data_IF_664237329441
#
_entry.id   IF_664237329441
#
_cell.length_a   1.000
_cell.length_b   1.000
_cell.length_c   1.000
_cell.angle_alpha   90.00
_cell.angle_beta   90.00
_cell.angle_gamma   90.00
#
_symmetry.space_group_name_H-M   'P 1'
#
loop_
_entity.id
_entity.type
_entity.pdbx_description
1 polymer ?
#
# COMPACT_ATOMS: atom_id res chain seq x y z
N UNK A 1 -21.87 -7.26 -15.06
CA UNK A 1 -22.28 -7.85 -13.61
C UNK A 1 -22.03 -6.57 -12.62
N UNK A 2 -22.97 -6.30 -12.02
CA UNK A 2 -23.10 -5.16 -10.89
C UNK A 2 -22.98 -5.66 -9.76
N UNK A 3 -22.14 -5.32 -8.84
CA UNK A 3 -21.76 -5.27 -6.87
C UNK A 3 -21.64 -4.68 -6.43
N UNK A 4 -22.48 -3.47 -6.13
CA UNK A 4 -22.10 -2.31 -5.16
C UNK A 4 -21.67 -1.18 -5.70
N UNK A 5 -22.97 -0.20 -4.97
CA UNK A 5 -22.84 1.48 -5.16
C UNK A 5 -21.56 2.15 -4.53
N UNK A 6 -20.50 1.73 -4.65
CA UNK A 6 -19.27 2.05 -4.08
C UNK A 6 -18.28 2.52 -5.83
N UNK A 7 -18.28 3.76 -6.16
CA UNK A 7 -17.50 4.53 -7.39
C UNK A 7 -15.91 3.93 -6.58
N UNK A 8 -15.59 2.98 -7.29
CA UNK A 8 -14.12 2.88 -7.13
C UNK A 8 -13.50 3.46 -7.80
N UNK A 9 -13.16 5.37 -7.34
CA UNK A 9 -12.51 6.15 -7.54
C UNK A 9 -10.90 6.16 -6.79
N UNK A 10 -10.26 5.43 -7.43
CA UNK A 10 -8.60 5.39 -7.41
C UNK A 10 -8.34 6.51 -7.07
N UNK A 11 -8.52 7.18 -5.67
CA UNK A 11 -7.42 8.43 -5.29
C UNK A 11 -5.84 8.19 -5.69
N UNK A 12 -5.61 8.23 -6.76
CA UNK A 12 -4.29 7.94 -6.86
C UNK A 12 -3.35 9.11 -6.04
N UNK A 13 -2.83 9.22 -4.63
CA UNK A 13 -2.43 9.96 -4.23
C UNK A 13 -1.18 10.49 -5.12
N UNK A 14 -0.16 11.35 -4.81
CA UNK A 14 1.04 11.52 -5.40
C UNK A 14 2.09 10.83 -5.13
N UNK A 15 2.16 10.52 -4.08
CA UNK A 15 2.99 9.22 -3.05
C UNK A 15 2.77 7.84 -3.78
N UNK A 16 1.43 7.37 -4.23
CA UNK A 16 1.29 5.89 -4.90
C UNK A 16 1.93 6.06 -6.55
N UNK A 17 1.29 7.16 -7.34
CA UNK A 17 2.24 7.37 -8.33
C UNK A 17 3.86 7.52 -8.43
N UNK A 18 4.30 8.32 -7.39
CA UNK A 18 5.50 8.09 -7.35
C UNK A 18 6.53 7.04 -6.87
N UNK A 19 5.49 5.84 -5.97
CA UNK A 19 6.23 4.23 -5.53
C UNK A 19 6.15 3.26 -6.81
N UNK A 20 4.60 3.70 -7.63
CA UNK A 20 4.44 3.27 -8.90
C UNK A 20 5.72 3.22 -10.24
N UNK A 21 5.62 4.11 -10.50
CA UNK A 21 6.90 4.82 -11.43
C UNK A 21 8.07 4.40 -10.89
N UNK A 22 8.72 4.43 -9.39
CA UNK A 22 10.09 3.60 -8.93
C UNK A 22 10.25 2.43 -9.09
N UNK A 23 9.00 1.48 -8.83
CA UNK A 23 8.91 -0.03 -9.16
C UNK A 23 9.03 -0.21 -10.30
N UNK A 24 8.57 0.73 -11.22
CA UNK A 24 8.50 0.14 -13.12
C UNK A 24 9.69 0.53 -13.09
N UNK A 25 10.28 1.50 -13.20
CA UNK A 25 11.67 1.87 -13.24
C UNK A 25 12.59 0.96 -13.03
N UNK A 26 12.67 0.39 -11.46
CA UNK A 26 13.79 -0.75 -10.95
C UNK A 26 13.09 -1.87 -12.05
N UNK A 27 11.54 -2.67 -12.02
CA UNK A 27 11.70 -3.35 -12.84
C UNK A 27 12.20 -3.59 -14.17
N UNK A 28 12.50 -2.31 -15.25
CA UNK A 28 13.01 -2.40 -16.03
C UNK A 28 14.35 -2.38 -15.80
N UNK A 29 14.71 -1.72 -15.11
CA UNK A 29 16.39 -2.02 -15.02
C UNK A 29 16.77 -3.16 -14.54
N UNK A 30 16.46 -4.07 -14.02
CA UNK A 30 16.71 -5.30 -13.67
C UNK A 30 16.06 -6.50 -14.70
N UNK A 31 15.40 -5.76 -15.52
CA UNK A 31 15.20 -6.31 -16.94
C UNK A 31 16.27 -6.10 -17.82
N UNK A 32 17.52 -5.02 -17.89
CA UNK A 32 18.59 -4.83 -18.64
C UNK A 32 19.35 -6.05 -18.08
N UNK A 33 19.17 -6.50 -17.10
CA UNK A 33 20.59 -7.26 -16.54
C UNK A 33 19.67 -8.99 -16.80
N UNK A 34 19.39 -9.17 -18.12
CA UNK A 34 18.95 -10.23 -18.21
C UNK A 34 20.44 -11.19 -18.51
N UNK A 35 20.39 -12.69 -18.43
CA UNK A 35 21.19 -13.54 -18.88
C UNK A 35 20.91 -14.49 -18.98
N UNK A 36 21.65 -15.50 -19.94
CA UNK A 36 21.18 -16.97 -20.34
C UNK A 36 21.87 -17.84 -19.50
N UNK A 37 20.94 -18.69 -19.39
CA UNK A 37 21.87 -20.00 -18.22
C UNK A 37 22.21 -21.01 -19.35
N UNK A 38 23.52 -21.22 -18.91
CA UNK A 38 23.96 -22.29 -19.90
C UNK A 38 23.52 -24.00 -19.97
N UNK A 39 23.82 -24.70 -20.42
CA UNK A 39 23.95 -26.28 -20.11
C UNK A 39 22.49 -26.93 -21.34
N UNK A 40 21.38 -26.59 -20.32
CA UNK A 40 20.20 -27.35 -21.04
C UNK A 40 19.04 -26.41 -21.48
N UNK A 41 19.30 -25.23 -21.64
CA UNK A 41 18.38 -24.35 -22.03
C UNK A 41 18.53 -23.71 -23.67
N UNK A 42 17.90 -23.47 -24.40
CA UNK A 42 17.90 -22.50 -25.68
C UNK A 42 18.35 -21.05 -24.78
N UNK A 43 18.85 -20.76 -25.98
CA UNK A 43 19.73 -18.88 -25.56
C UNK A 43 18.68 -17.90 -25.94
N UNK A 44 17.42 -18.19 -25.82
CA UNK A 44 16.24 -17.62 -25.90
C UNK A 44 15.57 -17.24 -24.85
N UNK A 45 15.42 -18.32 -23.74
CA UNK A 45 15.46 -18.41 -22.21
C UNK A 45 16.67 -17.70 -21.91
N UNK A 46 16.05 -16.29 -21.52
CA UNK A 46 16.79 -15.13 -20.88
C UNK A 46 16.13 -15.75 -19.33
N UNK A 47 16.87 -15.28 -18.15
CA UNK A 47 16.87 -15.46 -16.49
C UNK A 47 16.85 -14.28 -16.10
N UNK A 48 15.97 -13.63 -15.58
CA UNK A 48 15.93 -11.79 -15.16
C UNK A 48 15.01 -12.05 -13.91
N UNK A 49 14.97 -10.74 -13.07
CA UNK A 49 14.24 -10.53 -11.76
C UNK A 49 13.62 -9.89 -11.72
N UNK A 50 12.93 -9.31 -13.12
CA UNK A 50 11.78 -8.18 -13.15
C UNK A 50 10.62 -7.95 -12.79
N UNK A 51 10.02 -9.60 -12.41
CA UNK A 51 8.89 -9.34 -11.45
C UNK A 51 9.05 -8.83 -10.23
N UNK A 52 9.84 -9.14 -9.65
CA UNK A 52 10.02 -9.12 -8.03
C UNK A 52 9.67 -7.41 -7.75
N UNK A 53 10.03 -6.26 -8.24
CA UNK A 53 8.97 -5.00 -8.06
C UNK A 53 8.02 -5.07 -8.36
N UNK A 54 7.23 -6.11 -8.99
CA UNK A 54 5.36 -5.95 -9.18
C UNK A 54 5.35 -6.86 -7.98
N UNK A 55 5.56 -7.70 -7.97
CA UNK A 55 5.05 -8.61 -6.42
C UNK A 55 5.28 -7.29 -5.41
N UNK A 56 6.45 -6.53 -4.93
CA UNK A 56 5.73 -5.75 -3.97
C UNK A 56 5.66 -4.81 -4.34
N UNK A 57 5.29 -3.87 -5.68
CA UNK A 57 3.84 -3.50 -5.91
C UNK A 57 2.87 -4.00 -5.40
N UNK A 58 2.64 -5.12 -5.89
CA UNK A 58 1.25 -6.09 -5.53
C UNK A 58 0.82 -6.13 -4.09
N UNK A 59 1.75 -6.73 -2.82
CA UNK A 59 1.83 -6.42 -1.95
C UNK A 59 1.71 -5.39 -0.97
N UNK A 60 1.72 -4.39 -1.73
CA UNK A 60 2.17 -3.08 -1.00
C UNK A 60 0.77 -2.30 -1.19
N UNK A 61 0.57 -1.67 -1.91
CA UNK A 61 -0.34 -0.84 -3.26
C UNK A 61 -1.62 -1.63 -4.02
N UNK A 62 -1.33 -3.28 -3.66
CA UNK A 62 -2.58 -3.89 -4.20
C UNK A 62 -2.63 -4.96 -5.72
N UNK A 63 -2.93 -5.73 -6.22
CA UNK A 63 -2.62 -6.67 -7.05
C UNK A 63 -2.98 -5.67 -8.57
N UNK A 64 -3.84 -4.75 -8.48
CA UNK A 64 -3.65 -3.94 -9.59
C UNK A 64 -2.25 -2.67 -9.64
N UNK A 65 -1.85 -2.31 -8.97
CA UNK A 65 -0.57 -2.02 -8.99
C UNK A 65 0.80 -2.78 -9.62
N UNK A 66 0.54 -3.83 -9.29
CA UNK A 66 1.56 -4.83 -9.50
C UNK A 66 0.97 -5.25 -10.94
N UNK A 67 0.24 -5.37 -11.48
CA UNK A 67 -0.10 -5.58 -12.93
C UNK A 67 0.48 -4.66 -13.61
N UNK A 68 0.28 -3.12 -12.90
CA UNK A 68 0.42 -2.07 -13.87
C UNK A 68 1.95 -1.82 -14.05
N UNK A 69 2.77 -2.35 -12.62
CA UNK A 69 4.08 -2.48 -13.01
C UNK A 69 4.79 -3.21 -14.02
N UNK A 70 3.97 -4.61 -14.45
CA UNK A 70 4.40 -5.64 -15.20
C UNK A 70 4.29 -5.10 -16.71
N UNK A 71 2.85 -3.98 -16.66
CA UNK A 71 2.38 -3.96 -18.03
C UNK A 71 3.23 -2.52 -18.68
N UNK A 72 3.64 -1.48 -17.51
CA UNK A 72 4.36 -0.40 -17.69
C UNK A 72 5.49 -0.73 -18.42
N UNK A 73 6.17 -1.67 -17.44
CA UNK A 73 7.57 -2.51 -18.46
C UNK A 73 8.02 -3.27 -19.29
N UNK A 74 6.66 -3.65 -19.31
CA UNK A 74 6.67 -4.24 -20.93
C UNK A 74 6.50 -3.14 -22.08
N UNK A 75 5.65 -2.62 -21.96
CA UNK A 75 6.03 -1.01 -23.06
C UNK A 75 7.12 -0.92 -23.14
N UNK A 76 7.68 0.13 -21.96
CA UNK A 76 9.40 0.42 -22.02
C UNK A 76 10.19 -0.37 -22.75
N UNK A 77 10.26 -1.84 -22.85
CA UNK A 77 10.41 -2.80 -23.29
C UNK A 77 10.37 -2.82 -25.32
N UNK A 78 9.24 -2.59 -25.16
CA UNK A 78 8.35 -2.52 -26.88
C UNK A 78 9.94 -2.22 -27.63
N UNK A 79 10.22 -1.12 -27.88
CA UNK A 79 11.21 -0.46 -28.44
C UNK A 79 12.84 -0.98 -28.72
N UNK A 80 12.93 -2.17 -27.41
CA UNK A 80 14.24 -2.52 -27.78
C UNK A 80 14.11 -4.07 -27.80
N UNK A 81 12.82 -4.93 -28.83
CA UNK A 81 12.93 -6.27 -28.62
C UNK A 81 13.73 -6.46 -30.05
N UNK A 82 14.55 -7.44 -29.78
CA UNK A 82 14.64 -8.52 -30.77
C UNK A 82 14.17 -9.15 -31.07
N UNK A 83 13.24 -9.80 -30.69
CA UNK A 83 12.04 -11.28 -31.22
C UNK A 83 10.72 -11.12 -31.34
N UNK A 84 10.74 -9.67 -32.09
CA UNK A 84 9.55 -9.09 -32.70
C UNK A 84 7.55 -9.73 -31.71
N UNK A 85 8.40 -8.55 -30.73
CA UNK A 85 6.92 -9.16 -29.68
C UNK A 85 6.73 -10.32 -29.01
N UNK A 86 7.34 -11.66 -29.45
CA UNK A 86 6.63 -12.54 -28.65
C UNK A 86 7.41 -12.70 -27.21
N UNK A 87 8.23 -12.42 -27.19
CA UNK A 87 9.38 -12.66 -25.94
C UNK A 87 8.27 -11.97 -25.12
N UNK A 88 8.21 -10.46 -25.15
CA UNK A 88 7.37 -9.27 -24.49
C UNK A 88 6.17 -9.30 -24.29
N UNK A 89 5.39 -10.31 -24.87
CA UNK A 89 3.98 -10.52 -24.58
C UNK A 89 3.88 -11.86 -23.66
N UNK A 90 5.23 -12.72 -24.45
CA UNK A 90 5.16 -14.45 -23.14
C UNK A 90 5.39 -13.38 -21.56
N UNK A 91 6.60 -12.82 -21.83
CA UNK A 91 7.60 -12.33 -20.28
C UNK A 91 5.69 -11.76 -19.67
N UNK A 92 4.70 -10.36 -20.27
CA UNK A 92 3.71 -10.05 -19.42
C UNK A 92 2.89 -10.34 -18.92
N UNK A 93 2.14 -12.01 -20.07
CA UNK A 93 1.46 -12.80 -19.43
C UNK A 93 2.08 -13.87 -18.16
N UNK A 94 3.23 -14.03 -18.58
CA UNK A 94 3.77 -14.98 -17.10
C UNK A 94 3.66 -14.15 -16.05
N UNK A 95 4.28 -12.73 -16.36
CA UNK A 95 4.43 -12.15 -15.33
C UNK A 95 3.45 -11.62 -14.63
N UNK A 96 2.18 -11.40 -15.11
CA UNK A 96 1.05 -11.48 -14.65
C UNK A 96 0.08 -12.65 -13.41
N UNK A 97 0.30 -14.20 -14.67
CA UNK A 97 -0.25 -14.82 -14.13
C UNK A 97 0.83 -15.39 -12.62
N UNK A 98 1.84 -15.02 -12.32
CA UNK A 98 2.55 -15.00 -11.45
C UNK A 98 2.33 -14.26 -10.18
N UNK A 99 2.34 -12.85 -10.41
CA UNK A 99 2.60 -11.60 -9.77
C UNK A 99 0.97 -11.56 -8.75
N UNK A 100 -0.42 -11.74 -10.17
CA UNK A 100 -1.72 -11.39 -9.79
C UNK A 100 -1.99 -12.45 -8.74
N UNK A 101 -2.08 -13.55 -8.75
CA UNK A 101 -2.22 -14.96 -7.41
C UNK A 101 -1.61 -13.88 -6.22
N UNK A 102 -0.63 -13.79 -6.17
CA UNK A 102 0.61 -13.96 -5.00
C UNK A 102 -0.15 -12.88 -4.38
N UNK A 103 -0.11 -11.76 -4.98
CA UNK A 103 -0.87 -10.53 -4.88
C UNK A 103 -2.40 -10.94 -3.83
N UNK A 104 -3.29 -10.95 -4.86
CA UNK A 104 -4.37 -11.48 -4.46
C UNK A 104 -4.71 -12.01 -2.70
N UNK A 105 -4.01 -13.23 -3.03
CA UNK A 105 -3.58 -13.94 -1.63
C UNK A 105 -3.25 -13.21 -0.46
N UNK A 106 -2.27 -12.59 -0.95
CA UNK A 106 -1.88 -11.18 0.17
C UNK A 106 -2.78 -10.11 0.53
N UNK A 107 -3.37 -10.12 -0.23
CA UNK A 107 -4.51 -8.62 -0.33
C UNK A 107 -5.80 -9.25 0.49
N UNK A 108 -5.75 -10.62 0.96
CA UNK A 108 -6.88 -11.38 1.35
C UNK A 108 -6.77 -11.21 3.13
N UNK A 109 -5.13 -11.25 3.46
CA UNK A 109 -4.82 -11.36 4.80
C UNK A 109 -2.87 -10.92 4.63
N UNK A 110 -3.08 -9.72 4.67
CA UNK A 110 -1.37 -9.12 5.19
C UNK A 110 -0.25 -9.76 6.17
N UNK A 111 -0.47 -10.82 6.24
CA UNK A 111 0.51 -11.81 6.79
C UNK A 111 1.38 -12.64 6.07
N UNK A 112 2.41 -12.89 6.85
CA UNK A 112 3.56 -13.80 5.93
C UNK A 112 3.11 -14.81 5.07
N UNK A 113 2.26 -15.74 6.21
CA UNK A 113 1.51 -17.05 5.29
C UNK A 113 0.72 -17.16 3.83
N UNK A 114 0.02 -15.45 3.94
CA UNK A 114 -0.92 -15.57 2.84
C UNK A 114 0.32 -15.27 1.36
N UNK A 115 1.65 -14.67 2.05
CA UNK A 115 2.30 -14.35 0.61
C UNK A 115 2.95 -15.50 0.46
N UNK A 116 3.06 -16.63 1.36
CA UNK A 116 3.98 -17.87 1.26
C UNK A 116 3.38 -18.60 0.37
N UNK A 117 2.29 -18.68 0.38
CA UNK A 117 0.95 -19.67 -0.44
C UNK A 117 0.64 -18.52 -1.79
N UNK A 118 0.60 -17.30 -1.22
CA UNK A 118 0.46 -16.79 -2.95
C UNK A 118 1.31 -16.95 -3.82
N UNK A 119 3.07 -16.98 -3.12
CA UNK A 119 3.97 -17.10 -3.75
C UNK A 119 4.14 -18.58 -4.62
N UNK A 120 3.82 -19.44 -3.54
CA UNK A 120 3.33 -20.64 -4.48
C UNK A 120 2.85 -20.91 -5.18
N UNK A 121 1.12 -20.43 -5.25
CA UNK A 121 0.16 -20.43 -6.00
C UNK A 121 0.41 -19.82 -7.30
N UNK A 122 0.90 -18.72 -7.13
CA UNK A 122 1.84 -18.16 -8.81
C UNK A 122 3.14 -18.71 -9.40
N UNK A 123 3.85 -19.30 -8.53
CA UNK A 123 5.05 -20.08 -9.12
C UNK A 123 4.09 -21.46 -10.22
N UNK A 124 3.57 -21.77 -8.92
CA UNK A 124 3.21 -23.27 -9.51
C UNK A 124 1.98 -22.79 -11.41
N UNK A 125 1.21 -21.96 -10.96
CA UNK A 125 0.30 -21.36 -12.26
C UNK A 125 0.95 -20.91 -13.36
N UNK A 126 2.47 -20.01 -12.66
CA UNK A 126 2.76 -19.58 -13.91
C UNK A 126 3.73 -20.73 -14.55
N UNK A 127 4.02 -21.31 -14.16
CA UNK A 127 4.89 -22.38 -14.76
C UNK A 127 3.84 -23.33 -15.48
N UNK A 128 2.89 -23.77 -15.38
CA UNK A 128 1.78 -24.47 -15.97
C UNK A 128 1.30 -23.60 -17.02
N UNK A 129 1.14 -22.16 -16.91
CA UNK A 129 1.05 -20.99 -18.19
C UNK A 129 2.18 -20.74 -19.19
N UNK A 130 3.46 -21.44 -18.42
CA UNK A 130 4.64 -21.31 -19.79
C UNK A 130 4.30 -22.23 -20.47
N UNK A 131 4.03 -23.38 -20.30
CA UNK A 131 3.66 -24.60 -20.93
C UNK A 131 2.95 -24.24 -21.84
N UNK A 132 1.58 -23.68 -21.57
CA UNK A 132 0.59 -23.34 -22.14
C UNK A 132 0.79 -22.19 -23.82
N UNK A 133 1.29 -21.55 -23.25
CA UNK A 133 1.66 -20.55 -24.10
C UNK A 133 2.97 -20.16 -24.72
N UNK A 134 3.98 -21.28 -24.40
CA UNK A 134 5.38 -21.26 -25.29
C UNK A 134 5.05 -22.17 -25.90
N UNK A 135 3.76 -23.36 -25.85
CA UNK A 135 2.84 -24.38 -27.02
C UNK A 135 2.35 -23.70 -27.93
N UNK A 136 1.28 -23.06 -27.92
CA UNK A 136 0.57 -22.69 -28.23
C UNK A 136 0.37 -20.59 -29.08
N UNK A 137 1.00 -20.05 -28.30
CA UNK A 137 1.56 -18.71 -28.89
C UNK A 137 2.98 -18.94 -29.01
N UNK A 138 3.85 -18.97 -28.08
CA UNK A 138 5.08 -18.16 -28.64
C UNK A 138 6.06 -19.17 -29.37
N UNK A 139 6.64 -20.44 -29.56
CA UNK A 139 6.80 -21.54 -30.47
C UNK A 139 6.27 -21.20 -31.77
N UNK A 140 5.26 -21.13 -31.89
CA UNK A 140 4.02 -21.15 -33.38
C UNK A 140 4.11 -19.81 -34.03
N UNK A 141 4.37 -18.52 -33.19
CA UNK A 141 4.37 -17.45 -33.59
C UNK A 141 6.12 -17.03 -34.11
N UNK A 142 7.28 -17.76 -33.21
CA UNK A 142 8.12 -17.44 -33.50
C UNK A 142 8.95 -17.95 -34.71
N UNK A 143 8.27 -19.39 -34.77
CA UNK A 143 8.44 -20.22 -36.32
C UNK A 143 7.79 -19.77 -37.70
N UNK A 144 6.31 -19.16 -37.33
CA UNK A 144 6.11 -18.04 -38.50
C UNK A 144 6.44 -16.81 -38.98
N UNK A 145 7.23 -16.64 -38.00
CA UNK A 145 7.69 -14.93 -38.06
C UNK A 145 9.39 -15.35 -38.64
N UNK A 146 10.28 -15.86 -37.78
CA UNK A 146 11.72 -16.30 -38.14
C UNK A 146 12.18 -17.28 -39.20
N UNK A 147 11.39 -18.41 -39.58
CA UNK A 147 11.23 -19.43 -40.38
C UNK A 147 10.42 -19.55 -41.45
N UNK A 148 9.49 -18.93 -41.76
CA UNK A 148 7.94 -18.64 -42.22
C UNK A 148 7.20 -20.24 -42.45
N UNK A 149 7.17 -20.98 -41.13
CA UNK A 149 6.60 -21.71 -40.59
C UNK A 149 7.32 -23.15 -40.81
N UNK A 150 8.59 -22.98 -41.18
CA UNK A 150 10.04 -24.03 -41.08
C UNK A 150 9.75 -24.64 -39.68
N UNK A 151 9.68 -25.66 -39.51
CA UNK A 151 9.57 -26.10 -37.86
C UNK A 151 10.90 -26.64 -37.73
N UNK A 152 11.93 -27.59 -38.45
CA UNK A 152 12.61 -28.24 -38.93
C UNK A 152 13.85 -27.27 -38.68
N UNK A 153 14.10 -26.10 -39.20
CA UNK A 153 14.57 -25.08 -38.45
C UNK A 153 14.99 -24.55 -37.25
N UNK A 154 14.05 -24.78 -36.55
CA UNK A 154 13.65 -24.02 -35.45
C UNK A 154 14.24 -25.90 -34.18
N UNK A 155 14.01 -27.00 -34.95
CA UNK A 155 14.61 -28.21 -34.21
C UNK A 155 16.22 -27.97 -34.49
N UNK A 156 16.70 -28.09 -35.48
CA UNK A 156 18.00 -27.81 -35.52
C UNK A 156 18.83 -26.93 -34.84
N UNK A 157 18.03 -25.40 -34.55
CA UNK A 157 18.60 -25.11 -33.43
C UNK A 157 18.91 -25.33 -32.19
N UNK A 158 18.20 -26.23 -31.96
CA UNK A 158 17.92 -26.44 -30.37
C UNK A 158 19.16 -28.15 -30.50
N UNK A 159 19.58 -28.48 -31.96
CA UNK A 159 19.87 -29.82 -31.91
C UNK A 159 21.17 -30.11 -30.98
N UNK A 160 21.69 -28.80 -30.83
CA UNK A 160 23.10 -29.13 -29.93
C UNK A 160 22.85 -29.52 -28.39
N UNK A 161 21.20 -28.75 -27.87
CA UNK A 161 21.03 -29.25 -26.16
C UNK A 161 19.98 -30.37 -26.37
N UNK A 162 19.29 -30.63 -27.39
CA UNK A 162 18.19 -32.02 -28.31
C UNK A 162 19.02 -32.68 -28.91
N UNK A 163 19.56 -32.86 -28.31
CA UNK A 163 20.41 -33.64 -30.29
C UNK A 163 19.38 -35.20 -31.04
N UNK A 164 18.37 -35.59 -29.77
CA UNK A 164 17.45 -36.89 -30.07
C UNK A 164 16.09 -36.63 -30.28
N UNK A 165 15.83 -34.75 -30.30
CA UNK A 165 14.70 -34.30 -30.77
C UNK A 165 14.57 -34.12 -32.11
N UNK A 166 13.22 -34.74 -32.84
CA UNK A 166 12.85 -34.99 -34.26
C UNK A 166 11.30 -33.53 -34.01
N UNK A 167 10.79 -32.98 -35.03
CA UNK A 167 9.49 -32.50 -34.96
C UNK A 167 8.53 -33.14 -33.90
N UNK A 168 8.49 -34.25 -34.19
CA UNK A 168 7.12 -34.97 -33.17
C UNK A 168 7.32 -34.81 -31.66
N UNK A 169 8.82 -35.17 -31.61
CA UNK A 169 9.42 -35.20 -30.35
C UNK A 169 9.37 -33.71 -29.88
N UNK A 170 9.72 -32.47 -30.35
CA UNK A 170 10.45 -31.34 -29.88
C UNK A 170 9.69 -30.66 -28.71
N UNK A 171 8.41 -31.04 -28.72
CA UNK A 171 8.12 -30.65 -27.16
C UNK A 171 7.76 -31.01 -26.19
N UNK A 172 8.00 -32.38 -26.27
CA UNK A 172 8.25 -33.27 -25.24
C UNK A 172 9.58 -32.87 -24.43
N UNK A 173 10.73 -32.69 -25.57
CA UNK A 173 12.21 -32.56 -25.23
C UNK A 173 12.07 -30.56 -24.25
N UNK A 174 11.67 -29.80 -25.08
CA UNK A 174 11.92 -28.22 -24.76
C UNK A 174 10.49 -28.12 -23.53
N UNK A 175 9.43 -28.45 -23.46
CA UNK A 175 8.41 -27.79 -22.55
C UNK A 175 8.67 -28.83 -21.41
N UNK A 176 9.04 -29.69 -21.44
CA UNK A 176 9.75 -30.86 -20.09
C UNK A 176 10.88 -30.48 -19.50
N UNK A 177 11.73 -30.29 -20.64
CA UNK A 177 13.15 -30.38 -19.94
C UNK A 177 14.03 -28.83 -20.18
N UNK A 178 13.43 -27.91 -20.82
CA UNK A 178 13.48 -27.01 -21.57
C UNK A 178 12.46 -25.80 -20.28
N UNK A 179 11.36 -25.42 -20.50
CA UNK A 179 10.14 -24.58 -20.32
C UNK A 179 9.73 -24.55 -18.52
N UNK A 180 9.41 -26.23 -18.43
CA UNK A 180 9.40 -26.26 -16.69
C UNK A 180 9.87 -26.30 -15.81
N UNK A 181 11.53 -27.12 -15.84
CA UNK A 181 12.05 -26.35 -14.90
C UNK A 181 12.92 -24.78 -15.20
N UNK A 182 12.87 -24.31 -16.23
CA UNK A 182 13.64 -23.13 -16.12
C UNK A 182 12.67 -22.25 -15.38
N UNK A 183 11.42 -22.01 -16.13
CA UNK A 183 10.45 -21.24 -15.23
C UNK A 183 10.17 -21.50 -13.71
N UNK A 184 9.91 -22.91 -13.25
CA UNK A 184 10.31 -23.68 -11.76
C UNK A 184 11.25 -23.08 -11.42
N UNK A 185 12.42 -22.59 -11.58
CA UNK A 185 14.04 -21.88 -11.10
C UNK A 185 13.98 -20.71 -10.98
N UNK A 186 13.28 -19.87 -12.02
CA UNK A 186 12.90 -18.45 -11.98
C UNK A 186 12.05 -18.22 -11.14
N UNK A 187 11.15 -18.19 -11.04
CA UNK A 187 10.13 -18.34 -10.11
C UNK A 187 10.20 -18.64 -8.74
N UNK A 188 10.82 -19.95 -8.22
CA UNK A 188 11.67 -19.67 -7.05
C UNK A 188 11.94 -18.82 -6.81
N UNK A 189 13.16 -18.89 -7.71
CA UNK A 189 14.23 -17.94 -7.02
C UNK A 189 13.57 -16.41 -6.32
N UNK A 190 13.19 -16.06 -7.64
CA UNK A 190 12.08 -14.80 -7.37
C UNK A 190 11.10 -14.56 -6.06
N UNK A 191 10.11 -15.67 -5.81
CA UNK A 191 9.29 -15.82 -5.18
C UNK A 191 10.49 -16.04 -3.22
N UNK A 192 11.96 -16.34 -3.19
CA UNK A 192 12.00 -16.33 -2.14
C UNK A 192 12.96 -14.86 -2.29
N UNK A 193 13.78 -14.29 -3.00
CA UNK A 193 13.93 -13.05 -2.99
C UNK A 193 12.98 -11.98 -2.43
N UNK A 194 11.79 -12.37 -3.00
CA UNK A 194 10.24 -11.38 -2.46
C UNK A 194 10.24 -11.85 -1.21
N UNK A 195 10.19 -12.39 -0.41
CA UNK A 195 10.42 -13.25 0.54
C UNK A 195 11.01 -12.76 1.69
N UNK A 196 12.39 -12.97 1.38
CA UNK A 196 13.55 -11.83 2.20
C UNK A 196 13.30 -10.58 2.17
N UNK A 197 13.21 -9.99 1.20
CA UNK A 197 13.41 -8.87 0.99
C UNK A 197 12.18 -7.79 1.62
N UNK A 198 10.27 -8.73 1.65
CA UNK A 198 9.57 -7.81 1.72
C UNK A 198 9.31 -7.60 3.06
N UNK A 199 10.36 -7.87 3.83
CA UNK A 199 10.39 -7.20 5.65
C UNK A 199 10.95 -5.94 5.77
N UNK A 200 11.83 -6.31 4.93
CA UNK A 200 12.73 -4.92 4.44
C UNK A 200 12.28 -3.70 3.35
N UNK A 201 11.72 -4.14 2.94
CA UNK A 201 11.09 -3.17 1.89
C UNK A 201 9.67 -2.63 2.02
N UNK A 202 9.17 -3.68 2.74
CA UNK A 202 7.60 -3.04 3.16
C UNK A 202 7.56 -1.99 4.54
N UNK A 203 8.66 -1.86 4.86
CA UNK A 203 8.98 -0.78 5.38
C UNK A 203 9.06 0.86 5.20
N UNK A 204 9.57 0.55 3.63
CA UNK A 204 9.23 1.38 3.32
C UNK A 204 8.19 2.11 1.96
N UNK A 205 7.60 0.89 1.73
CA UNK A 205 6.29 0.69 0.64
C UNK A 205 5.63 1.40 2.06
N UNK A 206 5.33 1.10 3.02
CA UNK A 206 4.19 1.14 3.82
C UNK A 206 4.53 2.38 4.19
N UNK A 207 5.97 3.33 3.82
CA UNK A 207 6.31 4.65 4.30
C UNK A 207 5.06 5.42 3.93
N UNK A 208 3.49 5.83 4.47
CA UNK A 208 3.23 7.00 4.25
C UNK A 208 4.19 8.10 4.68
N UNK A 209 3.57 9.03 3.83
CA UNK A 209 4.58 10.53 4.20
C UNK A 209 4.16 10.65 6.13
N UNK A 210 3.56 9.79 6.86
CA UNK A 210 3.30 10.16 8.37
C UNK A 210 4.33 10.46 9.21
N UNK A 211 5.22 9.86 8.41
CA UNK A 211 7.00 10.10 9.38
C UNK A 211 7.80 11.25 9.09
N UNK A 212 7.23 12.32 8.42
CA UNK A 212 8.03 13.64 8.53
C UNK A 212 6.79 14.53 9.22
N UNK A 213 6.21 14.12 10.40
CA UNK A 213 5.45 14.61 11.75
C UNK A 213 6.48 14.74 12.82
N UNK A 214 6.26 16.04 12.99
CA UNK A 214 7.01 16.14 13.77
C UNK A 214 6.57 15.27 15.11
N UNK A 215 6.99 15.39 16.38
CA UNK A 215 6.76 14.16 17.30
C UNK A 215 5.92 15.58 18.14
N UNK A 216 4.36 14.80 18.18
CA UNK A 216 3.12 15.47 18.50
C UNK A 216 3.27 15.31 20.13
N UNK A 217 3.29 14.08 20.39
CA UNK A 217 3.24 13.79 21.73
C UNK A 217 3.71 14.46 22.73
N UNK A 218 3.40 15.08 23.85
CA UNK A 218 4.40 16.13 24.68
C UNK A 218 3.59 16.55 25.40
N UNK A 219 4.22 17.50 26.22
CA UNK A 219 3.65 18.58 27.38
C UNK A 219 4.12 19.50 26.15
N UNK A 220 3.51 20.74 26.65
CA UNK A 220 3.05 21.71 26.17
C UNK A 220 2.55 23.19 27.23
N UNK A 221 3.81 24.39 27.76
CA UNK A 221 3.19 24.68 28.48
C UNK A 221 2.69 26.32 27.92
N UNK A 222 1.22 26.48 28.09
CA UNK A 222 0.28 28.13 27.57
C UNK A 222 0.28 28.93 28.99
N UNK A 223 0.70 30.14 28.74
CA UNK A 223 0.24 31.10 29.19
C UNK A 223 -0.58 32.56 28.76
N UNK A 224 -0.95 31.97 27.22
CA UNK A 224 -2.12 33.17 26.84
C UNK A 224 -2.83 32.79 25.44
N UNK A 225 -3.07 32.90 25.11
CA UNK A 225 -4.66 32.50 24.01
C UNK A 225 -4.16 32.22 22.71
N UNK A 226 -2.56 33.21 22.17
CA UNK A 226 -1.88 33.27 21.26
C UNK A 226 -1.35 31.16 21.50
N UNK A 227 -0.56 31.43 22.78
CA UNK A 227 0.04 29.83 23.00
C UNK A 227 -0.33 29.04 22.57
N UNK A 228 -1.83 29.10 22.84
CA UNK A 228 -2.75 28.20 22.34
C UNK A 228 -3.29 27.71 21.49
N UNK A 229 -3.32 28.67 20.87
CA UNK A 229 -3.71 28.95 19.00
C UNK A 229 -2.28 28.25 18.85
N UNK A 230 -1.15 28.61 18.83
CA UNK A 230 -0.15 27.52 18.44
C UNK A 230 0.12 25.80 18.70
N UNK A 231 0.08 26.07 20.01
CA UNK A 231 -0.20 24.69 19.93
C UNK A 231 -1.69 23.89 19.25
N UNK A 232 -2.52 24.47 19.25
CA UNK A 232 -3.49 23.85 18.30
C UNK A 232 -3.48 23.72 16.88
N UNK A 233 -2.44 24.84 16.44
CA UNK A 233 -1.83 24.87 14.91
C UNK A 233 -0.97 23.72 14.35
N UNK A 234 0.01 22.95 15.85
CA UNK A 234 0.92 22.17 15.70
C UNK A 234 0.00 20.50 15.66
N UNK A 235 -1.19 20.77 16.22
CA UNK A 235 -1.98 19.30 15.97
C UNK A 235 -2.52 19.77 14.78
N UNK A 236 -3.35 20.70 14.18
CA UNK A 236 -4.23 20.92 12.99
C UNK A 236 -3.09 20.68 11.66
N UNK A 237 -2.15 20.91 12.16
CA UNK A 237 -1.17 20.68 10.76
C UNK A 237 -0.62 19.05 10.75
N UNK A 238 -0.88 18.47 11.41
CA UNK A 238 -0.72 16.70 11.15
C UNK A 238 -2.43 15.89 10.89
N UNK A 239 -3.19 16.98 10.82
CA UNK A 239 -4.69 16.76 10.43
C UNK A 239 -5.28 16.43 9.05
N UNK A 240 -5.61 15.18 8.65
CA UNK A 240 -5.89 14.76 6.96
C UNK A 240 -7.20 14.49 6.92
N UNK A 241 -7.84 14.33 7.44
CA UNK A 241 -9.03 14.31 7.57
C UNK A 241 -9.79 12.72 7.69
N UNK A 242 -10.87 12.67 9.03
CA UNK A 242 -11.46 11.84 10.11
C UNK A 242 -11.01 11.25 11.19
N UNK A 243 -9.96 12.26 11.44
CA UNK A 243 -9.51 12.49 12.64
C UNK A 243 -10.16 12.51 14.04
N UNK A 244 -9.86 12.50 15.01
CA UNK A 244 -10.77 12.16 16.26
C UNK A 244 -9.79 12.99 17.14
N UNK A 245 -9.96 14.42 18.03
CA UNK A 245 -9.18 15.09 18.80
C UNK A 245 -10.54 15.06 20.19
N UNK A 246 -9.76 14.26 21.40
CA UNK A 246 -10.29 14.63 22.40
C UNK A 246 -10.03 15.46 23.42
N UNK A 247 -10.44 16.37 23.47
CA UNK A 247 -10.64 17.35 25.18
C UNK A 247 -10.44 17.09 26.14
N UNK A 248 -9.88 16.96 27.27
CA UNK A 248 -10.42 16.35 28.52
C UNK A 248 -9.48 18.03 29.38
N UNK A 249 -9.95 18.39 30.32
CA UNK A 249 -9.65 19.35 31.23
C UNK A 249 -11.25 19.48 31.74
N UNK A 250 -10.85 20.28 33.01
CA UNK A 250 -11.57 21.10 33.80
C UNK A 250 -12.67 22.22 33.15
N UNK A 251 -14.09 22.58 33.81
CA UNK A 251 -14.47 23.53 33.33
C UNK A 251 -13.98 25.06 33.34
N UNK A 252 -13.74 25.96 32.24
CA UNK A 252 -13.12 27.13 32.06
C UNK A 252 -11.49 26.50 31.81
N UNK A 253 -10.97 25.15 31.39
CA UNK A 253 -9.70 24.30 30.94
C UNK A 253 -9.58 25.65 29.69
N UNK A 254 -9.79 25.89 29.16
CA UNK A 254 -9.39 26.75 27.65
C UNK A 254 -9.48 25.45 26.84
N UNK A 255 -10.48 24.53 26.64
CA UNK A 255 -11.07 23.77 25.33
C UNK A 255 -11.27 24.12 24.28
N UNK A 256 -12.66 25.22 24.65
CA UNK A 256 -12.86 25.96 23.60
C UNK A 256 -12.16 26.78 22.81
N UNK A 257 -11.10 27.74 23.43
CA UNK A 257 -10.14 28.17 23.14
C UNK A 257 -9.12 27.30 22.22
N UNK A 258 -8.73 26.52 22.79
CA UNK A 258 -7.54 25.28 21.93
C UNK A 258 -8.80 24.85 20.81
N UNK A 259 -10.09 24.50 20.45
CA UNK A 259 -11.05 24.31 19.17
C UNK A 259 -11.08 25.72 18.01
N UNK A 260 -11.02 26.60 19.03
CA UNK A 260 -11.08 28.05 18.12
C UNK A 260 -9.67 27.86 17.15
N UNK A 261 -8.73 27.83 18.21
CA UNK A 261 -7.08 27.47 17.26
C UNK A 261 -7.30 26.59 16.39
N UNK A 262 -7.58 25.37 16.44
CA UNK A 262 -7.70 24.29 15.86
C UNK A 262 -8.83 24.33 14.33
N UNK A 263 -9.82 25.61 14.70
CA UNK A 263 -10.44 25.60 13.79
C UNK A 263 -9.97 26.68 12.64
N UNK A 264 -8.77 28.08 13.09
CA UNK A 264 -8.32 29.00 12.51
C UNK A 264 -7.25 28.49 11.68
N UNK A 265 -6.74 27.37 12.39
CA UNK A 265 -5.31 26.55 11.32
C UNK A 265 -6.04 25.76 10.07
N UNK A 266 -7.26 25.12 10.71
CA UNK A 266 -7.73 24.83 9.65
C UNK A 266 -8.39 25.59 8.32
N UNK A 267 -8.46 26.71 8.77
CA UNK A 267 -8.77 28.05 7.71
C UNK A 267 -10.61 27.93 7.73
N UNK A 268 -11.17 27.33 8.73
CA UNK A 268 -12.57 27.94 9.08
C UNK A 268 -12.32 29.02 9.26
N UNK A 269 -13.27 30.05 8.05
CA UNK A 269 -13.65 31.54 8.85
C UNK A 269 -14.99 32.22 9.83
N UNK A 270 -15.69 31.15 9.74
CA UNK A 270 -16.66 31.22 10.23
C UNK A 270 -16.47 31.33 11.95
N UNK A 271 -17.38 31.96 13.20
CA UNK A 271 -16.76 32.38 14.70
C UNK A 271 -16.98 30.75 15.14
N UNK A 272 -16.38 30.05 15.66
CA UNK A 272 -16.24 29.34 16.28
C UNK A 272 -16.44 28.98 18.19
N UNK A 273 -17.93 28.62 18.11
CA UNK A 273 -18.74 28.72 19.27
C UNK A 273 -18.39 27.38 19.69
N UNK A 274 -18.61 27.44 21.11
CA UNK A 274 -18.58 26.16 22.23
C UNK A 274 -20.33 25.54 21.94
N UNK A 275 -20.93 24.38 21.39
CA UNK A 275 -21.92 23.58 21.32
C UNK A 275 -22.41 23.63 22.48
N UNK A 276 -22.12 24.31 23.47
CA UNK A 276 -22.90 23.57 24.87
C UNK A 276 -24.54 23.56 24.88
N UNK A 277 -25.29 24.45 23.63
CA UNK A 277 -26.80 23.75 23.87
C UNK A 277 -27.20 23.14 22.49
N UNK A 278 -26.40 23.26 21.27
CA UNK A 278 -26.71 22.41 20.19
C UNK A 278 -26.01 21.06 20.12
N UNK A 279 -25.37 21.00 21.28
CA UNK A 279 -24.60 19.51 21.68
C UNK A 279 -23.53 19.37 19.86
N UNK A 280 -23.29 20.10 19.25
CA UNK A 280 -22.39 20.06 17.97
C UNK A 280 -22.77 21.17 17.06
N UNK A 281 -21.41 21.45 16.23
CA UNK A 281 -21.86 22.59 15.18
C UNK A 281 -20.52 21.64 14.33
N UNK A 282 -21.26 21.87 13.12
CA UNK A 282 -20.14 21.91 11.88
C UNK A 282 -20.20 22.64 10.80
N UNK A 283 -18.58 23.05 11.15
CA UNK A 283 -17.87 23.72 10.02
C UNK A 283 -17.10 23.04 8.89
N UNK A 284 -17.41 23.73 7.53
CA UNK A 284 -17.63 22.99 6.46
C UNK A 284 -16.41 23.72 5.34
N UNK A 285 -16.44 25.29 5.71
CA UNK A 285 -15.48 26.15 4.90
C UNK A 285 -14.11 26.51 5.29
N UNK A 286 -13.34 25.42 5.84
CA UNK A 286 -11.91 24.84 5.84
C UNK A 286 -11.61 23.91 4.91
N UNK A 287 -10.62 23.69 5.27
CA UNK A 287 -9.06 22.83 4.72
C UNK A 287 -9.83 21.26 4.89
N UNK A 288 -10.64 21.45 5.89
CA UNK A 288 -11.17 20.35 6.41
C UNK A 288 -12.38 20.59 6.67
N UNK A 289 -13.60 19.91 7.07
CA UNK A 289 -14.46 20.15 7.49
C UNK A 289 -14.23 19.67 9.53
N UNK A 290 -14.89 20.55 10.49
CA UNK A 290 -14.47 20.46 11.14
C UNK A 290 -15.94 20.35 12.05
N UNK A 291 -15.82 19.25 12.84
CA UNK A 291 -17.23 19.22 13.65
C UNK A 291 -16.71 18.75 14.77
N UNK A 292 -17.78 20.20 15.91
CA UNK A 292 -16.85 20.38 17.02
C UNK A 292 -18.54 19.68 18.12
N UNK A 293 -17.87 18.73 18.77
CA UNK A 293 -18.90 18.14 19.92
C UNK A 293 -18.84 18.43 21.98
N UNK A 294 -19.83 18.87 22.22
CA UNK A 294 -19.82 18.75 23.50
C UNK A 294 -20.78 18.13 24.36
N UNK A 295 -20.40 16.89 24.70
CA UNK A 295 -21.02 15.72 25.18
C UNK A 295 -20.88 15.90 26.72
N UNK A 296 -20.57 16.87 27.37
CA UNK A 296 -21.18 16.96 29.19
C UNK A 296 -22.24 16.78 29.30
N UNK A 297 -23.41 17.28 28.31
CA UNK A 297 -24.99 16.91 28.52
C UNK A 297 -24.99 15.30 28.62
N UNK A 298 -24.50 14.43 27.53
CA UNK A 298 -25.13 13.26 27.02
C UNK A 298 -25.16 12.34 28.49
N UNK A 299 -26.09 11.52 28.94
CA UNK A 299 -25.75 10.68 29.91
C UNK A 299 -24.95 9.51 29.30
N UNK A 300 -24.91 9.35 28.29
CA UNK A 300 -24.60 8.22 27.65
C UNK A 300 -24.02 8.22 26.55
N UNK A 301 -23.27 7.14 26.07
CA UNK A 301 -23.33 7.27 24.27
C UNK A 301 -24.30 6.45 23.57
N UNK A 302 -25.35 6.03 23.95
CA UNK A 302 -26.83 5.63 23.09
C UNK A 302 -27.65 6.87 23.01
N UNK A 303 -27.57 7.52 23.74
CA UNK A 303 -27.84 9.28 23.69
C UNK A 303 -27.73 9.73 22.56
N UNK A 304 -26.15 9.28 22.17
CA UNK A 304 -25.60 10.18 21.04
C UNK A 304 -25.73 9.02 20.22
N UNK A 305 -26.53 7.91 19.57
CA UNK A 305 -26.83 7.17 18.69
C UNK A 305 -28.19 7.91 17.91
N UNK A 306 -29.05 7.59 18.78
CA UNK A 306 -30.51 8.19 19.51
C UNK A 306 -30.95 9.18 18.63
N UNK A 307 -29.81 10.44 18.84
CA UNK A 307 -30.11 11.71 18.48
C UNK A 307 -29.43 11.94 16.71
N UNK A 308 -28.94 10.52 16.52
CA UNK A 308 -28.12 10.62 14.44
C UNK A 308 -27.31 12.04 14.96
N UNK A 309 -26.40 12.03 15.47
CA UNK A 309 -25.27 13.39 15.65
C UNK A 309 -24.61 13.35 14.31
N UNK A 310 -24.34 12.67 14.39
CA UNK A 310 -23.10 11.86 13.28
C UNK A 310 -23.66 11.54 11.36
N UNK A 311 -24.83 11.27 11.86
CA UNK A 311 -25.69 11.05 10.77
C UNK A 311 -25.74 11.90 9.11
N UNK A 312 -24.95 13.40 9.59
CA UNK A 312 -24.90 14.08 8.77
C UNK A 312 -23.41 14.92 8.41
N UNK A 313 -22.77 14.19 9.53
CA UNK A 313 -20.87 14.80 9.43
C UNK A 313 -20.14 14.21 8.22
N UNK A 314 -19.81 15.00 7.34
CA UNK A 314 -18.79 14.36 6.60
C UNK A 314 -17.57 13.11 6.95
N UNK A 315 -17.87 12.13 6.77
CA UNK A 315 -16.78 10.81 6.88
C UNK A 315 -15.31 11.31 7.30
N UNK A 316 -14.88 12.68 6.13
CA UNK A 316 -13.60 13.33 6.23
C UNK A 316 -13.56 14.23 7.20
N UNK A 317 -14.42 14.34 8.04
CA UNK A 317 -14.47 15.96 9.23
C UNK A 317 -13.84 15.37 10.27
N UNK A 318 -12.85 16.28 10.93
CA UNK A 318 -12.29 16.30 11.69
C UNK A 318 -12.97 16.57 12.97
N UNK A 319 -13.50 15.22 14.03
CA UNK A 319 -13.77 15.61 15.10
C UNK A 319 -13.53 15.96 16.25
N UNK A 320 -13.87 17.20 16.91
CA UNK A 320 -13.24 17.87 17.98
C UNK A 320 -14.29 17.95 19.64
N UNK A 321 -13.83 16.59 20.31
CA UNK A 321 -15.07 16.05 21.19
C UNK A 321 -14.65 16.74 22.27
N UNK A 322 -15.44 17.62 23.00
CA UNK A 322 -15.01 17.74 24.41
C UNK A 322 -15.84 16.91 25.25
N UNK A 323 -15.44 16.27 26.95
CA UNK A 323 -16.30 15.47 27.67
C UNK A 323 -16.56 14.26 26.51
N UNK A 324 -16.03 13.44 25.62
CA UNK A 324 -16.21 12.44 24.96
C UNK A 324 -16.98 11.31 26.15
N UNK A 325 -18.04 10.60 25.52
CA UNK A 325 -18.52 9.53 25.73
C UNK A 325 -18.74 8.48 25.37
N UNK A 326 -18.24 8.49 23.90
CA UNK A 326 -18.19 7.06 22.79
C UNK A 326 -17.28 6.64 23.25
N UNK A 327 -17.54 4.46 22.94
CA UNK A 327 -16.68 3.51 23.85
C UNK A 327 -15.68 3.28 22.81
N UNK A 328 -16.33 3.65 21.38
CA UNK A 328 -15.58 2.40 20.08
C UNK A 328 -15.17 3.44 19.19
N UNK A 329 -14.48 4.46 19.83
CA UNK A 329 -13.36 5.40 18.12
C UNK A 329 -12.61 4.48 17.96
N UNK A 330 -12.76 4.84 15.80
CA UNK A 330 -11.95 4.46 15.08
C UNK A 330 -11.07 5.32 14.80
N UNK A 331 -10.16 4.91 13.81
CA UNK A 331 -9.05 6.19 13.43
C UNK A 331 -7.98 6.45 13.96
N UNK A 332 -7.34 7.68 13.73
CA UNK A 332 -6.45 8.22 14.22
C UNK A 332 -6.54 9.30 15.88
N UNK A 333 -6.68 8.74 16.91
CA UNK A 333 -7.47 9.84 18.15
C UNK A 333 -6.07 10.55 18.52
N UNK A 334 -5.97 11.67 18.74
CA UNK A 334 -5.66 12.44 19.57
C UNK A 334 -6.02 13.35 21.04
N UNK A 335 -5.12 12.79 21.67
CA UNK A 335 -5.80 13.19 22.99
C UNK A 335 -5.39 14.54 23.61
N UNK A 336 -5.81 15.58 24.00
CA UNK A 336 -5.06 16.56 24.35
C UNK A 336 -5.67 16.92 25.81
N UNK A 337 -5.06 16.76 27.07
CA UNK A 337 -5.52 16.93 28.59
C UNK A 337 -4.90 18.56 28.78
N UNK A 338 -6.00 19.38 29.10
CA UNK A 338 -6.01 20.72 29.71
C UNK A 338 -5.61 20.39 31.19
N UNK A 339 -4.59 20.98 31.80
CA UNK A 339 -4.37 21.58 33.27
C UNK A 339 -4.20 22.30 33.93
N UNK A 340 -4.91 23.36 34.49
CA UNK A 340 -4.52 24.78 35.08
C UNK A 340 -3.85 24.76 35.89
N UNK A 341 -2.76 25.56 35.95
CA UNK A 341 -1.36 25.08 36.95
C UNK A 341 -1.20 26.43 37.23
N UNK A 342 -2.23 27.76 37.27
CA UNK A 342 -2.13 29.02 37.45
C UNK A 342 -3.14 30.12 37.11
N UNK A 343 -3.76 31.33 37.35
CA UNK A 343 -4.48 32.19 36.83
C UNK A 343 -4.75 32.41 35.19
N UNK A 344 -3.48 32.28 34.93
CA UNK A 344 -2.96 31.96 33.40
C UNK A 344 -2.50 30.76 32.65
N UNK A 345 -1.72 30.21 33.64
CA UNK A 345 -0.71 28.90 33.02
C UNK A 345 -1.41 27.58 32.81
N UNK A 346 -1.16 27.29 31.82
CA UNK A 346 -1.74 25.62 31.54
C UNK A 346 -1.00 24.94 31.22
N UNK A 347 -0.86 23.90 31.51
CA UNK A 347 -0.10 22.51 30.55
C UNK A 347 -0.79 21.80 29.97
N UNK A 348 -0.78 21.36 28.72
CA UNK A 348 -1.18 20.89 27.40
C UNK A 348 -0.54 19.77 27.37
N UNK A 349 -1.07 18.22 27.88
CA UNK A 349 -0.14 16.95 27.99
C UNK A 349 -1.05 16.51 26.09
N UNK A 350 -0.29 16.51 25.36
CA UNK A 350 -0.84 15.72 23.87
C UNK A 350 -0.57 14.14 23.57
N UNK A 351 -1.22 13.60 23.53
CA UNK A 351 -0.43 12.06 22.97
C UNK A 351 -1.60 12.03 21.75
N UNK A 352 -0.73 11.45 20.61
CA UNK A 352 -1.44 10.63 19.34
C UNK A 352 -1.33 9.12 19.49
N UNK A 353 -2.55 8.68 19.35
CA UNK A 353 -2.60 7.42 18.84
C UNK A 353 -1.57 6.71 17.90
N UNK A 354 -1.22 7.41 16.88
CA UNK A 354 -0.52 7.07 15.76
C UNK A 354 1.07 7.03 16.36
N UNK A 355 1.83 7.33 16.90
CA UNK A 355 2.97 7.59 17.51
C UNK A 355 2.83 6.73 18.72
N UNK A 356 2.23 6.27 19.79
CA UNK A 356 2.14 5.06 20.56
C UNK A 356 1.63 3.48 19.57
N UNK A 357 1.58 3.50 18.51
CA UNK A 357 1.57 2.23 17.53
C UNK A 357 3.19 1.85 16.97
N UNK A 358 3.94 3.18 17.39
CA UNK A 358 5.20 2.61 16.89
C UNK A 358 5.82 2.29 17.67
N UNK A 359 5.74 2.79 19.11
CA UNK A 359 6.28 2.21 20.47
C UNK A 359 6.24 0.72 20.88
N UNK A 360 5.07 0.41 20.71
CA UNK A 360 4.41 -0.75 21.03
C UNK A 360 4.67 -1.74 20.30
N UNK A 361 5.06 -1.10 18.88
CA UNK A 361 5.93 -2.03 17.84
C UNK A 361 7.08 -2.17 18.11
N UNK A 362 7.98 -1.19 18.57
CA UNK A 362 9.68 -1.68 19.12
C UNK A 362 9.86 -2.42 20.18
N UNK A 363 8.52 -2.11 20.96
CA UNK A 363 8.93 -3.40 22.34
C UNK A 363 8.14 -4.70 21.98
N UNK A 364 7.59 -4.86 20.78
CA UNK A 364 7.35 -6.54 20.47
C UNK A 364 8.69 -6.74 19.61
N UNK A 365 9.55 -5.52 18.70
CA UNK A 365 10.51 -6.64 18.07
C UNK A 365 11.79 -6.38 19.07
N UNK A 366 12.02 -5.50 20.19
CA UNK A 366 12.95 -5.64 21.07
C UNK A 366 12.63 -6.88 22.37
N UNK A 367 11.53 -7.06 22.69
CA UNK A 367 11.06 -7.77 23.84
C UNK A 367 11.61 -9.11 23.79
N UNK A 368 11.64 -9.61 22.06
CA UNK A 368 11.66 -10.86 22.25
C UNK A 368 12.99 -11.45 21.33
N UNK A 369 14.25 -10.46 22.24
CA UNK A 369 16.01 -10.63 22.21
C UNK A 369 16.01 -10.70 23.58
N UNK A 370 15.41 -10.87 24.71
CA UNK A 370 15.65 -10.84 26.29
C UNK A 370 15.36 -12.32 27.11
N UNK A 371 14.84 -13.16 26.05
CA UNK A 371 14.76 -13.78 26.79
C UNK A 371 14.79 -15.66 25.39
N UNK A 372 15.54 -15.97 25.53
CA UNK A 372 16.17 -17.20 25.11
C UNK A 372 17.82 -17.56 25.44
#
# INVERSE_FOLDING_TARGET
MQIGKKKITLKMSAAYVAKLALLTALSFALYMAKFNLPFMFPSFLEMQFSELPALLAGFSMGPVAGALVIVLKCLFKLPLTSTAFVGELTDMLLGLVFVLPAAIFYAVKKDRKHAFWGLVTGTVLATAAAVIVNRYISIPFYTELYFNGDFDSLVGMCAVIYPNATADTFYAFYLGLGIVPFNLLRYIIIALLAFLLYKRLSRILHWEGTSLRHKLSGEYESASEEETFAIAKKVADTLTGGETVLLDGDLGAGKTTFTKGLAAALGVKEEVTSPTFTIMNVYEDGRLPLCHMDMYRLESAEESEELGLTDTVPENAVKVIEWNKFTDLTGRIINVRITLDGEHERTFTVTDSAENKDIRREKRTGGAKAQA
#
